data_IF_929570924208
#
_entry.id   IF_929570924208
#
_cell.length_a   1.000
_cell.length_b   1.000
_cell.length_c   1.000
_cell.angle_alpha   90.00
_cell.angle_beta   90.00
_cell.angle_gamma   90.00
#
_symmetry.space_group_name_H-M   'P 1'
#
loop_
_entity.id
_entity.type
_entity.pdbx_description
1 polymer ?
#
# COMPACT_ATOMS: atom_id res chain seq x y z
N UNK A 1 21.17 6.60 -4.24
CA UNK A 1 20.03 6.28 -5.29
C UNK A 1 19.29 5.00 -4.54
N UNK A 2 18.11 4.69 -4.06
CA UNK A 2 17.34 4.14 -3.53
C UNK A 2 16.44 2.82 -4.32
N UNK A 3 17.17 1.72 -4.72
CA UNK A 3 16.55 1.16 -5.27
C UNK A 3 15.41 0.43 -4.68
N UNK A 4 13.65 0.59 -5.20
CA UNK A 4 12.94 0.01 -4.98
C UNK A 4 11.85 -0.53 -5.78
N UNK A 5 11.46 -1.67 -5.40
CA UNK A 5 10.56 -2.97 -6.03
C UNK A 5 9.03 -2.95 -5.54
N UNK A 6 8.16 -2.25 -7.02
CA UNK A 6 6.32 -2.51 -6.08
C UNK A 6 6.32 -4.40 -5.87
N UNK A 7 5.89 -4.24 -4.74
CA UNK A 7 5.29 -6.00 -4.39
C UNK A 7 3.78 -6.22 -4.04
N UNK A 8 2.96 -7.08 -4.38
CA UNK A 8 1.88 -6.61 -4.32
C UNK A 8 0.76 -7.44 -3.09
N UNK A 9 1.84 -7.80 -2.28
CA UNK A 9 1.75 -8.62 -0.63
C UNK A 9 1.48 -10.06 -0.88
N UNK A 10 1.17 -10.88 0.14
CA UNK A 10 1.76 -12.10 0.26
C UNK A 10 1.24 -13.07 -1.13
N UNK A 11 0.31 -12.82 -2.06
CA UNK A 11 -0.36 -13.43 -2.83
C UNK A 11 0.62 -12.97 -4.19
N UNK A 12 1.50 -11.78 -4.40
CA UNK A 12 2.18 -12.11 -5.26
C UNK A 12 3.30 -13.17 -5.63
N UNK A 13 3.43 -13.52 -6.52
CA UNK A 13 4.23 -14.12 -6.88
C UNK A 13 5.19 -13.92 -6.90
N UNK A 14 6.43 -13.45 -6.99
CA UNK A 14 7.89 -12.84 -6.38
C UNK A 14 7.43 -12.49 -5.09
N UNK A 15 8.27 -13.47 -4.51
CA UNK A 15 8.34 -13.64 -2.68
C UNK A 15 9.23 -12.05 -2.46
N UNK A 16 9.63 -11.49 -1.00
CA UNK A 16 10.26 -10.65 -0.66
C UNK A 16 11.82 -10.80 -0.49
N UNK A 17 11.73 -12.23 -0.68
CA UNK A 17 13.31 -13.08 -0.88
C UNK A 17 14.01 -12.74 -2.30
N UNK A 18 13.12 -13.16 -3.68
CA UNK A 18 13.66 -12.92 -4.57
C UNK A 18 13.89 -10.85 -5.13
N UNK A 19 12.86 -10.39 -4.34
CA UNK A 19 13.05 -8.77 -4.17
C UNK A 19 14.43 -8.47 -3.99
N UNK A 20 14.55 -8.78 -2.30
CA UNK A 20 15.78 -9.07 -1.83
C UNK A 20 16.89 -9.24 -2.67
N UNK A 21 16.76 -10.40 -3.15
CA UNK A 21 17.94 -10.86 -4.57
C UNK A 21 18.16 -10.41 -5.26
N UNK A 22 17.00 -9.51 -6.14
CA UNK A 22 17.48 -8.24 -7.33
C UNK A 22 17.76 -6.82 -6.88
N UNK A 23 18.17 -6.83 -5.49
CA UNK A 23 19.01 -5.73 -5.03
C UNK A 23 18.55 -4.84 -4.62
N UNK A 24 17.20 -4.79 -4.22
CA UNK A 24 16.44 -3.66 -3.91
C UNK A 24 16.13 -3.74 -2.64
N UNK A 25 16.36 -2.07 -2.08
CA UNK A 25 16.64 -1.90 -0.09
C UNK A 25 14.89 -1.78 0.32
N UNK A 26 14.22 -1.63 -0.83
CA UNK A 26 12.54 -0.78 -0.30
C UNK A 26 11.81 -1.60 -1.13
N UNK A 27 9.98 -1.48 -0.69
CA UNK A 27 9.56 -1.75 -1.17
C UNK A 27 8.23 -0.88 -1.49
N UNK A 28 7.67 -0.71 -2.63
CA UNK A 28 6.44 0.09 -3.14
C UNK A 28 5.38 -0.88 -2.82
N UNK A 29 4.32 -0.77 -2.24
CA UNK A 29 2.84 -1.70 -1.97
C UNK A 29 1.59 -0.59 -1.66
N UNK A 30 0.59 -1.89 -1.67
CA UNK A 30 -0.72 -0.95 -1.05
C UNK A 30 -1.48 -2.24 -0.28
N UNK A 31 -2.45 -2.03 0.40
CA UNK A 31 -3.25 -2.82 1.01
C UNK A 31 -4.71 -3.03 0.20
N UNK A 32 -4.14 -4.07 -1.19
CA UNK A 32 -5.18 -4.24 -1.82
C UNK A 32 -6.32 -4.72 -1.72
N UNK A 33 -6.49 -5.27 -0.11
CA UNK A 33 -7.73 -5.69 -0.04
C UNK A 33 -9.00 -4.77 0.54
N UNK A 34 -7.97 -3.93 0.48
CA UNK A 34 -8.97 -2.37 1.03
C UNK A 34 -8.97 -1.19 0.00
N UNK A 35 -9.72 -1.27 -1.40
CA UNK A 35 -9.87 -0.87 -2.37
C UNK A 35 -10.95 0.20 -2.59
N UNK A 36 -11.98 0.33 -1.56
CA UNK A 36 -13.42 0.61 -1.52
C UNK A 36 -13.57 2.49 -1.23
N UNK A 37 -12.21 2.74 -0.74
CA UNK A 37 -12.37 3.97 -0.20
C UNK A 37 -12.36 4.28 1.17
N UNK A 38 -12.22 3.15 1.97
CA UNK A 38 -12.33 3.29 3.25
C UNK A 38 -11.00 3.60 3.74
N UNK A 39 -10.72 4.35 4.74
CA UNK A 39 -9.73 4.63 5.73
C UNK A 39 -8.84 3.10 6.24
N UNK A 40 -7.09 3.61 5.53
CA UNK A 40 -6.85 2.06 5.71
C UNK A 40 -6.69 2.39 7.54
N UNK A 41 -6.78 1.21 8.17
CA UNK A 41 -6.60 0.83 9.47
C UNK A 41 -5.08 0.68 9.61
N UNK A 42 -4.79 1.31 11.36
CA UNK A 42 -3.32 1.24 11.77
C UNK A 42 -2.38 0.05 11.77
N UNK A 43 -3.59 -1.18 12.46
CA UNK A 43 -3.32 -2.28 12.41
C UNK A 43 -2.74 -3.12 10.84
N UNK A 44 -3.56 -3.04 9.80
CA UNK A 44 -3.66 -3.09 8.93
C UNK A 44 -2.15 -2.38 8.07
N UNK A 45 -2.25 -1.40 8.38
CA UNK A 45 -0.55 -0.95 7.60
C UNK A 45 0.66 -1.02 8.73
N UNK A 46 0.36 -1.51 9.68
CA UNK A 46 0.95 -2.16 10.88
C UNK A 46 1.89 -3.30 10.24
N UNK A 47 0.61 -4.59 10.47
CA UNK A 47 0.73 -6.04 9.59
C UNK A 47 1.75 -5.86 8.60
N UNK A 48 1.79 -5.29 7.54
CA UNK A 48 2.09 -5.23 6.35
C UNK A 48 3.61 -4.19 6.48
N UNK A 49 3.81 -3.23 7.11
CA UNK A 49 5.09 -3.07 7.45
C UNK A 49 5.60 -4.00 8.29
N UNK A 50 5.61 -4.48 9.18
CA UNK A 50 6.08 -5.51 9.81
C UNK A 50 6.55 -7.18 9.28
N UNK A 51 5.39 -7.52 7.90
CA UNK A 51 5.74 -8.27 6.84
C UNK A 51 7.58 -8.03 6.07
N UNK A 52 7.22 -6.66 5.90
CA UNK A 52 8.33 -6.14 4.98
C UNK A 52 9.67 -6.25 5.73
N UNK A 53 9.45 -5.54 6.76
CA UNK A 53 10.66 -5.47 7.51
C UNK A 53 11.15 -7.01 7.85
N UNK A 54 10.20 -8.00 8.80
CA UNK A 54 10.96 -9.51 9.37
C UNK A 54 11.73 -9.60 7.91
N UNK A 55 11.17 -9.37 6.08
CA UNK A 55 12.34 -9.57 5.47
C UNK A 55 13.75 -8.75 4.96
N UNK A 56 14.12 -8.12 6.04
CA UNK A 56 14.89 -7.44 5.79
C UNK A 56 14.33 -5.99 4.62
N UNK A 57 13.57 -5.49 4.57
CA UNK A 57 13.16 -4.61 3.61
C UNK A 57 12.73 -3.30 3.96
N UNK A 58 12.10 -2.27 3.66
CA UNK A 58 11.74 -1.37 4.33
C UNK A 58 10.46 -0.96 3.61
N UNK A 59 9.35 -0.50 3.80
CA UNK A 59 8.36 0.11 2.98
C UNK A 59 8.54 1.54 2.71
N UNK A 60 8.95 1.59 1.65
CA UNK A 60 9.53 3.31 1.11
C UNK A 60 8.34 4.10 0.78
N UNK A 61 7.35 3.79 -0.09
CA UNK A 61 5.99 4.30 -1.08
C UNK A 61 4.87 3.54 -0.88
N UNK A 62 3.90 4.37 -0.80
CA UNK A 62 2.61 3.52 -0.75
C UNK A 62 2.27 3.49 -2.69
N UNK A 63 2.04 2.96 -3.25
CA UNK A 63 1.23 2.70 -4.86
C UNK A 63 0.39 1.81 -4.46
N UNK A 64 -0.58 2.13 -4.74
CA UNK A 64 -1.59 3.14 -4.25
C UNK A 64 -2.87 3.53 -3.04
N UNK A 65 -3.15 4.48 -2.59
CA UNK A 65 -4.41 4.64 -1.90
C UNK A 65 -5.67 4.94 -3.28
N UNK A 66 -6.22 4.75 -2.85
CA UNK A 66 -7.63 4.95 -4.00
C UNK A 66 -8.15 6.04 -4.39
N UNK A 67 -8.23 6.79 -5.50
CA UNK A 67 -9.01 7.62 -5.15
C UNK A 67 -10.25 7.07 -5.56
N UNK A 68 -11.62 7.04 -4.77
CA UNK A 68 -12.43 6.43 -5.13
C UNK A 68 -13.58 7.12 -6.49
N UNK A 69 -14.75 6.36 -7.23
CA UNK A 69 -15.25 7.26 -8.40
C UNK A 69 -15.76 8.46 -7.85
N UNK A 70 -16.46 8.02 -6.74
CA UNK A 70 -17.71 9.53 -6.38
C UNK A 70 -17.03 10.61 -5.97
N UNK A 71 -15.05 10.72 -5.54
CA UNK A 71 -14.58 12.23 -5.37
C UNK A 71 -14.18 12.37 -6.73
N UNK A 72 -14.05 11.37 -7.91
CA UNK A 72 -13.75 12.14 -9.07
C UNK A 72 -14.89 12.31 -9.58
N UNK A 73 -16.03 12.32 -9.56
CA UNK A 73 -17.23 12.46 -10.07
C UNK A 73 -18.14 13.59 -9.31
N UNK A 74 -17.78 13.94 -8.02
CA UNK A 74 -18.28 14.65 -6.64
C UNK A 74 -19.88 14.31 -6.66
N UNK A 75 -20.21 13.16 -6.77
CA UNK A 75 -21.46 12.04 -6.73
C UNK A 75 -21.11 11.62 -5.13
N UNK A 76 -22.15 11.36 -4.95
CA UNK A 76 -22.11 9.97 -3.85
C UNK A 76 -21.70 10.53 -2.58
N UNK A 77 -21.33 10.26 -1.37
CA UNK A 77 -20.34 10.69 -0.54
C UNK A 77 -19.02 10.58 -0.42
N UNK A 78 -18.89 11.55 -1.61
CA UNK A 78 -17.36 12.19 -1.94
C UNK A 78 -16.92 12.88 -0.63
N UNK A 79 -17.71 13.73 -0.22
CA UNK A 79 -17.14 14.48 1.33
C UNK A 79 -16.48 13.54 1.96
N UNK A 80 -17.17 12.30 2.63
CA UNK A 80 -16.63 11.68 3.49
C UNK A 80 -15.60 10.29 3.20
N UNK A 81 -15.26 10.22 1.71
CA UNK A 81 -14.65 9.79 1.08
C UNK A 81 -13.20 10.17 1.06
N UNK A 82 -13.13 11.55 0.79
CA UNK A 82 -12.09 12.55 0.99
C UNK A 82 -11.62 12.07 2.48
N UNK A 83 -12.27 12.52 3.38
CA UNK A 83 -11.58 12.51 4.86
C UNK A 83 -11.19 11.33 4.98
N UNK A 84 -11.45 9.97 4.97
CA UNK A 84 -11.33 8.46 4.86
C UNK A 84 -9.95 8.62 4.16
N UNK A 85 -9.46 9.75 2.63
CA UNK A 85 -8.38 9.51 2.23
C UNK A 85 -7.40 10.50 2.85
N UNK A 86 -7.35 11.27 3.37
CA UNK A 86 -6.86 12.06 4.17
C UNK A 86 -6.25 11.32 5.88
N UNK A 87 -7.20 10.12 6.30
CA UNK A 87 -6.75 9.76 7.08
C UNK A 87 -5.89 7.98 7.49
N UNK A 88 -5.51 8.09 5.77
CA UNK A 88 -5.11 7.21 5.28
C UNK A 88 -3.18 7.66 4.91
#
# INVERSE_FOLDING_TARGET
>A
MRQTWRWFGPDDPVTLAHVRQAGAVGIVSALHHLNDGRAWPADEIARRKAEIEAAGLTWDVVESIVVHEDIKTRSGDWRTLIDNYKAS
#
